data_IF_118360988553
#
_entry.id   IF_118360988553
#
_cell.length_a   1.000
_cell.length_b   1.000
_cell.length_c   1.000
_cell.angle_alpha   90.00
_cell.angle_beta   90.00
_cell.angle_gamma   90.00
#
_symmetry.space_group_name_H-M   'P 1'
#
loop_
_entity.id
_entity.type
_entity.pdbx_description
1 polymer ?
#
# COMPACT_ATOMS: atom_id res chain seq x y z
N UNK A 1 -15.30 -9.07 -3.26
CA UNK A 1 -14.20 -8.62 -2.06
C UNK A 1 -14.55 -7.25 -1.42
N UNK A 2 -14.43 -7.30 -0.09
CA UNK A 2 -14.62 -5.78 0.61
C UNK A 2 -13.11 -5.09 0.11
N UNK A 3 -13.64 -3.70 -0.05
CA UNK A 3 -12.34 -2.83 -0.81
C UNK A 3 -12.67 -1.66 0.01
N UNK A 4 -12.09 -1.19 0.80
CA UNK A 4 -11.92 0.08 1.44
C UNK A 4 -10.69 0.83 1.27
N UNK A 5 -11.14 2.42 0.71
CA UNK A 5 -10.15 3.20 1.02
C UNK A 5 -10.59 3.95 2.08
N UNK A 6 -9.16 4.30 2.80
CA UNK A 6 -9.31 5.36 3.80
C UNK A 6 -8.04 5.84 3.62
N UNK A 7 -7.38 7.18 4.39
CA UNK A 7 -6.52 8.02 4.46
C UNK A 7 -6.43 8.27 6.11
N UNK A 8 -4.54 8.25 6.79
CA UNK A 8 -4.05 8.33 7.50
C UNK A 8 -3.10 9.31 7.16
N UNK A 9 -3.51 10.35 8.54
CA UNK A 9 -2.99 11.86 8.84
C UNK A 9 -1.48 11.09 9.21
N UNK A 10 -0.42 11.55 9.15
CA UNK A 10 0.81 10.81 9.39
C UNK A 10 1.25 11.84 9.53
N UNK A 11 1.53 12.18 11.36
CA UNK A 11 1.95 13.21 12.19
C UNK A 11 3.71 13.35 12.23
N UNK A 12 4.60 12.46 11.58
CA UNK A 12 5.72 12.54 10.83
C UNK A 12 5.92 13.26 9.85
N UNK A 13 5.12 13.21 9.13
CA UNK A 13 5.31 13.86 8.02
C UNK A 13 4.71 14.75 7.53
N UNK A 14 3.45 15.37 8.01
CA UNK A 14 2.48 16.23 8.03
C UNK A 14 1.60 16.21 6.92
N UNK A 15 1.32 14.77 6.21
CA UNK A 15 0.73 14.84 5.24
C UNK A 15 -0.06 13.17 5.38
N UNK A 16 -0.99 14.00 4.71
CA UNK A 16 -2.61 12.51 4.05
C UNK A 16 -1.54 11.25 3.49
N UNK A 17 -1.62 9.53 3.94
CA UNK A 17 -1.04 8.60 3.61
C UNK A 17 -2.05 7.84 3.31
N UNK A 18 -2.64 7.68 1.83
CA UNK A 18 -3.66 6.65 1.80
C UNK A 18 -3.54 5.27 1.93
N UNK A 19 -4.38 4.68 2.11
CA UNK A 19 -4.50 3.23 2.63
C UNK A 19 -5.80 2.41 2.12
N UNK A 20 -5.46 1.40 1.23
CA UNK A 20 -6.42 0.36 0.67
C UNK A 20 -6.56 -0.74 1.33
N UNK A 21 -7.88 -1.44 1.83
CA UNK A 21 -7.88 -2.54 2.21
C UNK A 21 -8.66 -3.52 1.42
N UNK A 22 -8.48 -4.94 1.87
CA UNK A 22 -8.88 -5.88 1.02
C UNK A 22 -9.22 -6.61 2.00
N UNK A 23 -10.67 -7.28 2.16
CA UNK A 23 -11.28 -8.97 2.92
C UNK A 23 -12.08 -7.95 4.43
N UNK A 24 -12.14 -8.93 4.97
CA UNK A 24 -12.70 -8.68 6.34
C UNK A 24 -12.26 -9.49 7.69
N UNK A 25 -11.65 -10.39 7.35
CA UNK A 25 -10.96 -11.12 8.65
C UNK A 25 -9.62 -11.65 7.75
N UNK A 26 -8.97 -12.53 8.62
CA UNK A 26 -7.57 -13.09 8.29
C UNK A 26 -6.39 -12.89 8.61
N UNK A 27 -5.13 -13.61 8.39
CA UNK A 27 -4.07 -12.92 8.52
C UNK A 27 -3.71 -11.47 8.09
N UNK A 28 -2.92 -10.32 8.75
CA UNK A 28 -2.53 -9.40 8.32
C UNK A 28 -1.73 -9.77 7.13
N UNK A 29 -1.81 -9.09 6.13
CA UNK A 29 -1.24 -9.30 5.05
C UNK A 29 -0.58 -7.23 4.76
N UNK A 30 0.34 -7.41 5.12
CA UNK A 30 0.75 -5.40 4.97
C UNK A 30 1.16 -5.21 3.44
N UNK A 31 1.26 -4.48 2.52
CA UNK A 31 1.90 -4.77 1.25
C UNK A 31 2.22 -3.27 1.15
N UNK A 32 3.62 -2.89 0.63
CA UNK A 32 4.14 -1.63 0.73
C UNK A 32 4.71 -1.27 -0.93
N UNK A 33 4.34 -0.42 -1.70
CA UNK A 33 4.43 0.09 -3.03
C UNK A 33 5.84 -0.43 -3.39
N UNK A 34 6.19 -1.06 -5.09
CA UNK A 34 7.23 -0.52 -4.97
C UNK A 34 7.81 0.66 -5.95
N UNK A 35 8.94 0.73 -5.72
CA UNK A 35 10.04 2.08 -6.07
C UNK A 35 8.92 3.08 -6.20
N UNK A 36 8.77 4.29 -7.00
CA UNK A 36 8.21 4.87 -6.93
C UNK A 36 6.37 4.92 -7.16
N UNK A 37 5.85 3.67 -6.88
CA UNK A 37 4.29 3.76 -7.25
C UNK A 37 3.69 4.00 -5.70
N UNK A 38 2.19 3.78 -6.28
CA UNK A 38 1.50 4.37 -5.06
C UNK A 38 0.93 2.88 -4.83
N UNK A 39 -0.01 3.15 -3.62
CA UNK A 39 -0.69 1.83 -2.83
C UNK A 39 -2.08 1.03 -3.47
N UNK A 40 -2.53 1.24 -4.65
CA UNK A 40 -3.02 0.76 -5.72
C UNK A 40 -2.21 -0.11 -6.76
N UNK A 41 -0.88 -0.31 -6.65
CA UNK A 41 0.22 -0.83 -7.54
C UNK A 41 -0.61 -2.32 -8.05
N UNK A 42 -1.27 -3.09 -6.46
CA UNK A 42 -1.06 -4.03 -6.62
C UNK A 42 -2.72 -4.63 -6.98
N UNK A 43 -3.53 -3.72 -7.07
CA UNK A 43 -4.25 -3.83 -8.14
C UNK A 43 -4.31 -3.96 -9.41
N UNK A 44 -3.39 -2.45 -9.83
CA UNK A 44 -3.47 -2.24 -11.20
C UNK A 44 -2.19 -3.64 -11.86
N UNK A 45 -1.41 -4.48 -11.14
CA UNK A 45 -0.62 -5.65 -11.30
C UNK A 45 -1.27 -6.77 -11.34
N UNK A 46 -2.57 -6.59 -10.92
CA UNK A 46 -3.23 -8.48 -10.74
C UNK A 46 -2.71 -8.94 -9.44
N UNK A 47 -1.76 -8.64 -8.36
CA UNK A 47 -1.93 -9.30 -7.44
C UNK A 47 -3.07 -9.84 -6.45
N UNK A 48 -3.86 -8.62 -6.58
CA UNK A 48 -4.83 -8.29 -5.65
C UNK A 48 -6.14 -9.65 -5.99
N UNK A 49 -6.00 -9.55 -7.36
CA UNK A 49 -6.83 -10.49 -8.07
C UNK A 49 -6.13 -12.01 -7.78
N UNK A 50 -5.24 -11.83 -8.14
CA UNK A 50 -4.47 -13.76 -7.75
C UNK A 50 -4.29 -14.20 -6.45
N UNK A 51 -4.71 -13.36 -5.58
CA UNK A 51 -4.73 -13.90 -3.76
C UNK A 51 -6.34 -13.66 -4.04
N UNK A 52 -7.52 -13.16 -4.53
CA UNK A 52 -8.43 -13.02 -3.88
C UNK A 52 -9.39 -14.29 -3.38
N UNK A 53 -8.85 -15.38 -4.18
CA UNK A 53 -9.80 -16.45 -3.28
C UNK A 53 -9.69 -16.49 -1.62
N UNK A 54 -8.32 -15.96 -1.48
CA UNK A 54 -7.90 -16.27 0.35
C UNK A 54 -8.55 -14.86 0.65
N UNK A 55 -8.55 -14.06 0.04
CA UNK A 55 -9.19 -13.12 0.69
C UNK A 55 -10.83 -12.92 0.76
N UNK A 56 -11.34 -13.59 -0.03
CA UNK A 56 -12.88 -14.05 0.15
C UNK A 56 -13.27 -14.71 1.23
N UNK A 57 -12.28 -15.95 1.61
CA UNK A 57 -12.78 -16.69 2.42
C UNK A 57 -12.07 -16.46 4.02
N UNK A 58 -11.91 -15.13 3.67
CA UNK A 58 -11.52 -14.84 5.29
C UNK A 58 -10.03 -14.93 5.90
N UNK A 59 -9.08 -15.66 5.19
CA UNK A 59 -7.53 -16.07 5.54
C UNK A 59 -6.81 -15.32 5.09
N UNK A 60 -7.01 -14.17 4.32
CA UNK A 60 -6.04 -12.89 4.27
C UNK A 60 -6.90 -11.95 4.45
N UNK A 61 -6.53 -10.84 5.78
CA UNK A 61 -7.05 -9.23 5.60
C UNK A 61 -5.49 -8.34 5.05
N UNK A 62 -5.80 -7.55 3.66
CA UNK A 62 -4.98 -7.55 2.68
C UNK A 62 -4.78 -5.34 3.29
N UNK A 63 -3.97 -5.08 3.85
CA UNK A 63 -3.32 -3.66 4.22
C UNK A 63 -2.57 -3.00 3.06
N UNK A 64 -2.52 -2.31 2.02
CA UNK A 64 -1.73 -2.00 0.88
C UNK A 64 -1.39 -0.09 1.22
N UNK A 65 -0.69 0.31 1.81
CA UNK A 65 -0.17 1.51 2.36
C UNK A 65 0.54 2.37 1.31
N UNK A 66 0.56 3.82 1.36
CA UNK A 66 1.18 4.62 0.10
C UNK A 66 2.56 4.48 0.77
N UNK A 67 3.42 5.08 -0.15
CA UNK A 67 5.18 5.21 -0.08
C UNK A 67 5.37 6.72 0.02
N UNK A 68 6.57 6.66 0.36
CA UNK A 68 7.16 8.27 0.30
C UNK A 68 8.63 8.30 -0.40
N UNK A 69 8.79 6.98 -1.50
CA UNK A 69 9.84 6.76 -1.82
C UNK A 69 10.68 7.97 -3.19
N UNK A 70 9.30 8.70 -3.81
CA UNK A 70 9.85 9.92 -4.34
C UNK A 70 10.55 11.05 -3.91
N UNK A 71 10.28 11.13 -2.53
CA UNK A 71 10.63 12.31 -1.42
C UNK A 71 11.92 11.74 -0.61
N UNK A 72 11.84 10.02 -0.76
CA UNK A 72 13.31 9.98 -0.11
C UNK A 72 14.14 9.43 -1.20
N UNK A 73 14.18 7.67 -1.37
CA UNK A 73 15.39 6.79 -2.02
C UNK A 73 15.00 7.60 -3.38
N UNK A 74 13.91 7.65 -4.15
CA UNK A 74 13.92 8.28 -5.80
C UNK A 74 13.94 9.59 -5.57
N UNK A 75 14.24 10.62 -4.96
CA UNK A 75 14.42 11.99 -4.60
C UNK A 75 15.24 12.39 -5.82
N UNK A 76 14.78 12.64 -7.01
CA UNK A 76 15.86 13.37 -8.05
C UNK A 76 17.10 13.97 -7.74
N UNK A 77 16.49 15.32 -6.94
CA UNK A 77 17.46 16.45 -6.27
C UNK A 77 18.01 16.63 -5.18
N UNK A 78 18.07 15.21 -4.21
CA UNK A 78 18.89 14.86 -3.15
C UNK A 78 20.44 14.62 -3.43
N UNK A 79 21.01 15.37 -2.94
CA UNK A 79 22.06 15.21 -2.92
C UNK A 79 23.03 13.33 -2.31
N UNK A 80 23.69 13.49 -3.58
CA UNK A 80 24.32 11.81 -2.80
C UNK A 80 25.33 12.39 -1.40
N UNK A 81 24.94 11.45 -0.52
CA UNK A 81 26.59 12.24 0.04
C UNK A 81 27.35 11.32 -0.37
N UNK A 82 28.45 11.81 -0.70
CA UNK A 82 29.97 11.75 -0.89
C UNK A 82 30.96 11.48 0.03
#
# INVERSE_FOLDING_TARGET
MNRELFSWHSPALGKDMPIVTYGHYGFALLLIPTAAADYLEYERFQLIDSIKPWIEAGKLKVYSVNSINTESWLHNDMAGEH
#
